data_IF_365887311944
#
_entry.id   IF_365887311944
#
_cell.length_a   1.000
_cell.length_b   1.000
_cell.length_c   1.000
_cell.angle_alpha   90.00
_cell.angle_beta   90.00
_cell.angle_gamma   90.00
#
_symmetry.space_group_name_H-M   'P 1'
#
loop_
_entity.id
_entity.type
_entity.pdbx_description
1 polymer ?
#
# COMPACT_ATOMS: atom_id res chain seq x y z
N UNK A 1 -17.54 4.09 -15.03
CA UNK A 1 -18.71 3.60 -15.79
C UNK A 1 -19.83 4.78 -15.81
N UNK A 2 -20.55 4.55 -16.78
CA UNK A 2 -21.49 5.51 -16.84
C UNK A 2 -23.10 4.84 -16.93
N UNK A 3 -23.65 5.25 -15.82
CA UNK A 3 -25.33 5.05 -15.40
C UNK A 3 -26.06 5.72 -15.51
N UNK A 4 -27.19 5.82 -16.42
CA UNK A 4 -28.30 6.54 -16.29
C UNK A 4 -28.05 8.19 -15.94
N UNK A 5 -27.10 8.49 -16.72
CA UNK A 5 -26.17 10.05 -16.93
C UNK A 5 -25.38 10.52 -15.49
N UNK A 6 -25.08 8.98 -14.72
CA UNK A 6 -24.17 9.47 -13.68
C UNK A 6 -23.06 8.55 -13.86
N UNK A 7 -21.82 9.09 -14.17
CA UNK A 7 -20.63 8.60 -14.20
C UNK A 7 -19.88 8.31 -12.92
N UNK A 8 -19.56 7.00 -12.22
CA UNK A 8 -18.80 6.70 -11.48
C UNK A 8 -17.34 6.18 -11.66
N UNK A 9 -16.32 6.48 -11.41
CA UNK A 9 -15.07 5.65 -11.10
C UNK A 9 -14.92 5.04 -9.62
N UNK A 10 -14.53 3.75 -10.17
CA UNK A 10 -14.02 2.60 -9.52
C UNK A 10 -12.86 2.40 -8.96
N UNK A 11 -12.16 3.33 -7.47
CA UNK A 11 -10.92 2.75 -7.25
C UNK A 11 -9.61 4.37 -7.67
N UNK A 12 -9.00 4.59 -7.07
CA UNK A 12 -7.62 5.04 -7.93
C UNK A 12 -6.65 5.42 -7.00
N UNK A 13 -5.73 3.80 -7.55
CA UNK A 13 -4.09 3.43 -6.88
C UNK A 13 -4.08 3.80 -7.43
N UNK A 14 -2.28 4.41 -7.16
CA UNK A 14 -0.73 4.65 -7.46
C UNK A 14 -0.50 2.81 -7.97
N UNK A 15 0.44 3.42 -9.37
CA UNK A 15 0.98 2.06 -9.79
C UNK A 15 2.83 1.78 -9.61
N UNK A 16 2.70 0.96 -8.02
CA UNK A 16 3.75 1.25 -6.92
C UNK A 16 4.55 0.41 -7.20
N UNK A 17 5.02 -0.85 -8.34
CA UNK A 17 5.29 -1.54 -9.33
C UNK A 17 6.85 -0.69 -9.89
N UNK A 18 6.35 0.65 -10.19
CA UNK A 18 7.33 1.31 -11.09
C UNK A 18 8.52 2.14 -10.45
N UNK A 19 8.31 1.89 -8.94
CA UNK A 19 9.02 2.19 -7.83
C UNK A 19 10.49 1.38 -8.01
N UNK A 20 10.56 0.05 -8.32
CA UNK A 20 11.46 -0.53 -8.37
C UNK A 20 12.53 -0.62 -9.37
N UNK A 21 11.46 0.60 -10.11
CA UNK A 21 12.70 0.78 -10.90
C UNK A 21 13.78 2.18 -10.63
N UNK A 22 13.83 2.58 -9.72
CA UNK A 22 14.27 3.17 -8.76
C UNK A 22 15.74 3.08 -7.72
N UNK A 23 17.09 3.37 -7.38
CA UNK A 23 17.60 2.64 -6.42
C UNK A 23 16.73 3.08 -5.28
N UNK A 24 17.07 2.30 -4.42
CA UNK A 24 16.44 2.60 -3.00
C UNK A 24 17.36 3.48 -2.22
N UNK A 25 16.27 4.91 -1.90
CA UNK A 25 16.68 6.00 -1.28
C UNK A 25 17.42 5.87 0.26
N UNK A 26 18.90 6.05 -0.07
CA UNK A 26 19.41 5.24 1.30
C UNK A 26 19.46 6.64 2.48
N UNK A 27 18.82 6.13 3.47
CA UNK A 27 19.02 7.78 4.99
C UNK A 27 20.30 7.48 5.54
N UNK A 28 21.05 6.37 5.31
CA UNK A 28 22.67 6.17 5.67
C UNK A 28 23.36 5.64 4.21
N UNK A 29 24.55 6.35 4.67
CA UNK A 29 25.53 6.16 3.12
C UNK A 29 25.98 4.59 3.43
N UNK A 30 25.62 3.98 1.85
CA UNK A 30 25.70 2.82 1.86
C UNK A 30 27.09 2.55 0.51
N UNK A 31 28.39 1.94 1.02
CA UNK A 31 28.92 1.62 -0.08
C UNK A 31 29.05 0.36 -1.18
N UNK A 32 27.79 0.06 -1.03
CA UNK A 32 27.13 -1.55 -1.89
C UNK A 32 26.31 -0.49 -3.03
N UNK A 33 25.54 0.66 -2.50
CA UNK A 33 24.72 1.38 -3.20
C UNK A 33 25.63 2.40 -3.81
N UNK A 34 26.56 3.31 -3.60
CA UNK A 34 27.40 4.45 -3.87
C UNK A 34 28.19 3.92 -4.98
N UNK A 35 28.66 2.19 -4.71
CA UNK A 35 29.47 1.65 -5.40
C UNK A 35 29.11 1.14 -6.65
N UNK A 36 28.05 1.02 -7.25
CA UNK A 36 27.34 0.42 -8.02
C UNK A 36 27.48 1.04 -9.25
N UNK A 37 28.49 0.05 -10.49
CA UNK A 37 28.70 0.58 -11.71
C UNK A 37 27.75 1.48 -12.19
N UNK A 38 28.35 2.64 -13.16
CA UNK A 38 27.47 3.56 -14.23
C UNK A 38 27.02 2.56 -15.29
N UNK A 39 25.59 2.84 -15.58
CA UNK A 39 25.08 1.78 -17.02
C UNK A 39 25.66 3.26 -18.02
N UNK A 40 26.04 2.39 -19.27
CA UNK A 40 26.57 2.96 -20.30
C UNK A 40 25.60 2.65 -21.39
N UNK A 41 25.34 3.38 -22.28
CA UNK A 41 24.99 3.27 -23.67
C UNK A 41 25.92 2.46 -24.69
N UNK A 42 25.30 1.51 -24.68
CA UNK A 42 25.81 0.58 -25.87
C UNK A 42 25.47 0.96 -27.41
N UNK A 43 24.54 1.98 -27.54
CA UNK A 43 24.27 2.43 -28.81
C UNK A 43 24.98 3.87 -29.25
N UNK A 44 25.97 3.57 -30.20
CA UNK A 44 26.99 4.91 -29.75
C UNK A 44 26.76 5.99 -30.60
N UNK A 45 25.11 5.83 -31.31
CA UNK A 45 24.47 7.08 -32.45
C UNK A 45 23.86 7.79 -30.78
N UNK A 46 23.28 7.37 -29.92
CA UNK A 46 22.40 7.66 -28.92
C UNK A 46 23.23 8.68 -27.74
N UNK A 47 24.56 7.27 -27.32
CA UNK A 47 25.70 7.83 -26.28
C UNK A 47 26.61 9.32 -26.44
N UNK A 48 26.34 9.36 -28.02
CA UNK A 48 26.69 10.69 -28.12
C UNK A 48 25.89 12.06 -28.19
N UNK A 49 25.13 11.81 -28.26
CA UNK A 49 23.93 13.05 -28.01
C UNK A 49 23.54 12.93 -26.43
N UNK A 50 23.93 12.56 -25.78
CA UNK A 50 23.30 11.91 -24.69
C UNK A 50 24.18 12.93 -23.12
N UNK A 51 23.78 14.29 -22.04
CA UNK A 51 24.27 15.11 -21.86
C UNK A 51 24.86 14.26 -20.56
N UNK A 52 26.49 14.13 -20.13
CA UNK A 52 26.69 13.36 -19.05
C UNK A 52 26.51 13.02 -17.86
N UNK A 53 25.67 14.21 -17.38
CA UNK A 53 25.13 14.75 -16.28
C UNK A 53 23.35 14.00 -16.12
N UNK A 54 23.24 13.52 -17.27
CA UNK A 54 21.84 12.64 -17.47
C UNK A 54 22.43 10.99 -17.36
N UNK A 55 23.27 10.56 -18.13
CA UNK A 55 24.11 9.08 -18.08
C UNK A 55 24.15 8.86 -16.98
N UNK A 56 24.95 9.51 -15.89
CA UNK A 56 25.21 9.83 -14.53
C UNK A 56 24.33 9.25 -13.80
N UNK A 57 22.47 9.71 -13.84
CA UNK A 57 21.54 9.19 -13.05
C UNK A 57 21.13 7.90 -13.24
N UNK A 58 21.95 7.18 -14.37
CA UNK A 58 21.69 5.23 -14.52
C UNK A 58 22.94 4.41 -13.62
N UNK A 59 22.35 3.51 -13.25
CA UNK A 59 23.14 2.28 -12.05
C UNK A 59 22.71 1.24 -12.73
N UNK A 60 23.93 0.48 -13.13
CA UNK A 60 23.52 -1.39 -13.40
C UNK A 60 24.10 -2.11 -12.27
N UNK A 61 23.15 -3.01 -11.93
CA UNK A 61 23.18 -3.94 -11.25
C UNK A 61 22.22 -6.03 -11.82
N UNK A 62 23.17 -6.44 -12.26
CA UNK A 62 23.15 -8.14 -12.38
C UNK A 62 22.23 -7.71 -13.52
N UNK A 63 22.44 -6.70 -14.73
CA UNK A 63 22.09 -6.40 -15.95
C UNK A 63 20.40 -5.85 -15.36
N UNK A 64 19.72 -5.46 -14.87
CA UNK A 64 19.32 -4.21 -14.11
C UNK A 64 19.46 -3.34 -14.02
N UNK A 65 19.05 -2.06 -14.93
CA UNK A 65 18.60 -0.41 -14.52
C UNK A 65 18.24 0.03 -13.62
N UNK A 66 18.79 0.93 -13.09
CA UNK A 66 18.11 1.54 -11.62
C UNK A 66 18.14 3.03 -11.99
N UNK A 67 17.11 4.03 -11.69
CA UNK A 67 17.13 5.65 -11.79
C UNK A 67 17.85 5.92 -10.68
N UNK A 68 19.28 6.29 -10.59
CA UNK A 68 19.49 7.44 -8.82
C UNK A 68 18.79 8.43 -8.97
N UNK A 69 17.19 8.70 -9.05
CA UNK A 69 16.61 10.05 -8.63
C UNK A 69 15.54 9.79 -7.50
N UNK A 70 14.74 10.91 -7.20
CA UNK A 70 13.72 10.75 -6.52
C UNK A 70 12.65 9.97 -7.43
N UNK A 71 11.46 9.15 -7.05
CA UNK A 71 11.18 7.99 -7.19
C UNK A 71 10.27 8.86 -7.74
N UNK A 72 9.62 8.44 -9.24
CA UNK A 72 8.12 9.29 -9.97
C UNK A 72 7.20 7.82 -9.39
N UNK A 73 6.01 8.34 -9.16
CA UNK A 73 4.59 7.34 -9.97
C UNK A 73 3.98 7.64 -10.96
N UNK A 74 3.49 6.62 -11.46
CA UNK A 74 2.84 6.09 -12.84
C UNK A 74 1.05 6.08 -11.60
N UNK A 75 0.59 7.05 -12.52
CA UNK A 75 -0.90 7.55 -12.69
C UNK A 75 -1.73 6.52 -13.03
N UNK A 76 -3.03 6.08 -12.74
CA UNK A 76 -4.14 5.49 -13.94
C UNK A 76 -3.83 6.06 -15.14
N UNK A 77 -4.24 5.48 -16.07
CA UNK A 77 -4.38 6.31 -17.71
C UNK A 77 -5.82 7.01 -17.82
N UNK A 78 -5.47 8.37 -17.53
CA UNK A 78 -6.62 9.65 -17.38
C UNK A 78 -6.89 10.29 -18.79
N UNK A 79 -6.18 9.08 -19.84
CA UNK A 79 -6.68 10.07 -21.05
C UNK A 79 -7.92 9.82 -21.57
N UNK A 80 -8.63 8.68 -21.15
CA UNK A 80 -9.66 8.03 -21.68
C UNK A 80 -11.21 8.45 -21.25
N UNK A 81 -10.81 9.59 -19.96
CA UNK A 81 -12.02 9.88 -19.52
C UNK A 81 -11.82 11.27 -18.95
N UNK A 82 -12.52 12.55 -19.24
CA UNK A 82 -11.93 13.84 -18.55
C UNK A 82 -12.98 13.52 -16.67
N UNK A 83 -11.65 13.67 -16.53
CA UNK A 83 -12.39 13.44 -15.20
C UNK A 83 -13.15 14.77 -14.17
N UNK A 84 -13.30 15.83 -14.87
CA UNK A 84 -14.49 16.89 -14.39
C UNK A 84 -15.37 16.29 -14.32
N UNK A 85 -15.79 15.69 -15.70
CA UNK A 85 -17.42 14.87 -15.51
C UNK A 85 -17.55 13.78 -14.62
N UNK A 86 -16.62 13.21 -14.46
CA UNK A 86 -17.02 12.32 -12.80
C UNK A 86 -18.04 12.59 -12.25
N UNK A 87 -18.91 11.92 -11.32
CA UNK A 87 -19.68 12.69 -10.52
C UNK A 87 -19.46 12.01 -8.80
N UNK A 88 -18.93 11.02 -9.39
CA UNK A 88 -18.85 9.66 -8.27
C UNK A 88 -17.67 9.10 -8.20
N UNK A 89 -16.21 9.13 -6.88
CA UNK A 89 -15.50 8.41 -7.19
C UNK A 89 -16.06 6.78 -5.65
N UNK A 90 -15.70 5.72 -5.75
CA UNK A 90 -16.28 4.82 -4.90
C UNK A 90 -14.64 4.35 -4.55
N UNK A 91 -14.32 4.17 -3.05
CA UNK A 91 -12.56 3.40 -2.83
C UNK A 91 -13.46 2.27 -1.83
N UNK A 92 -12.99 1.46 -2.44
CA UNK A 92 -13.07 0.02 -1.96
C UNK A 92 -12.13 -0.24 -0.77
N UNK A 93 -10.62 0.30 -0.90
CA UNK A 93 -9.58 0.01 0.51
C UNK A 93 -8.65 1.05 0.38
N UNK A 94 -7.98 0.68 1.57
CA UNK A 94 -6.74 2.18 2.15
C UNK A 94 -5.56 2.46 0.94
N UNK A 95 -5.58 1.21 0.15
CA UNK A 95 -4.31 1.27 -1.13
C UNK A 95 -4.81 1.53 -2.10
N UNK A 96 -6.54 1.67 -2.56
CA UNK A 96 -6.71 1.97 -3.60
C UNK A 96 -7.35 3.36 -3.66
N UNK A 97 -7.23 4.33 -2.70
CA UNK A 97 -7.02 5.01 -2.53
C UNK A 97 -5.37 6.52 -2.88
N UNK A 98 -4.35 5.82 -3.15
CA UNK A 98 -3.28 6.72 -3.11
C UNK A 98 -2.66 7.43 -3.78
N UNK A 99 -4.13 7.17 -5.30
CA UNK A 99 -3.96 8.40 -6.12
C UNK A 99 -5.07 9.63 -6.66
N UNK A 100 -5.78 9.92 -5.05
CA UNK A 100 -6.70 11.02 -5.03
C UNK A 100 -6.63 11.93 -4.82
N UNK A 101 -4.97 13.03 -4.44
CA UNK A 101 -4.54 14.03 -4.05
C UNK A 101 -4.63 14.24 -6.04
N UNK A 102 -3.49 13.88 -6.35
CA UNK A 102 -3.53 13.77 -8.28
C UNK A 102 -5.08 14.46 -9.09
N UNK A 103 -5.66 13.29 -8.68
CA UNK A 103 -7.00 13.63 -8.89
C UNK A 103 -8.01 14.89 -9.06
N UNK A 104 -7.52 15.52 -7.82
CA UNK A 104 -8.10 16.40 -7.10
C UNK A 104 -7.17 17.45 -7.42
N UNK A 105 -5.93 17.71 -7.45
CA UNK A 105 -5.30 19.06 -7.69
C UNK A 105 -4.80 19.20 -8.90
N UNK A 106 -4.56 17.89 -10.52
CA UNK A 106 -3.95 18.31 -11.26
C UNK A 106 -5.41 17.54 -12.26
N UNK A 107 -6.13 17.16 -12.03
CA UNK A 107 -7.74 16.36 -12.94
C UNK A 107 -8.38 16.98 -12.98
N UNK A 108 -8.79 18.02 -11.83
CA UNK A 108 -10.01 18.85 -11.79
C UNK A 108 -11.27 17.87 -11.54
N UNK A 109 -10.95 16.78 -10.82
CA UNK A 109 -12.22 15.82 -10.00
C UNK A 109 -12.86 16.97 -8.86
N UNK A 110 -13.85 16.76 -9.30
CA UNK A 110 -14.93 17.48 -8.30
C UNK A 110 -16.15 17.05 -7.92
N UNK A 111 -16.38 15.82 -8.07
CA UNK A 111 -17.44 14.61 -7.75
C UNK A 111 -17.33 14.32 -6.07
N UNK A 112 -18.50 13.68 -5.82
CA UNK A 112 -18.72 13.05 -4.12
C UNK A 112 -17.32 11.76 -4.04
N UNK A 113 -17.09 11.36 -3.32
CA UNK A 113 -16.00 10.66 -2.88
C UNK A 113 -16.86 10.20 -1.66
N UNK A 114 -16.41 8.51 -1.70
CA UNK A 114 -16.80 7.43 -0.41
C UNK A 114 -16.02 6.41 -0.64
N UNK A 115 -16.04 6.35 0.80
CA UNK A 115 -15.20 5.55 1.63
C UNK A 115 -15.33 4.82 3.04
N UNK A 116 -15.40 4.06 3.50
CA UNK A 116 -15.71 3.39 4.64
C UNK A 116 -14.92 4.26 5.97
N UNK A 117 -15.04 4.90 7.15
CA UNK A 117 -14.36 5.14 7.71
C UNK A 117 -12.76 4.79 8.27
N UNK A 118 -12.62 3.28 8.59
CA UNK A 118 -11.19 2.75 8.88
C UNK A 118 -10.50 3.14 7.48
N UNK A 119 -10.92 2.81 6.51
CA UNK A 119 -10.36 3.84 4.86
C UNK A 119 -9.69 4.46 4.78
N UNK A 120 -10.90 5.68 5.38
CA UNK A 120 -9.90 7.55 5.53
C UNK A 120 -9.02 7.01 6.35
N UNK A 121 -8.84 6.70 7.04
CA UNK A 121 -7.89 6.70 8.26
C UNK A 121 -6.46 6.06 7.86
N UNK A 122 -6.37 5.03 7.30
CA UNK A 122 -5.56 4.40 6.80
C UNK A 122 -4.93 4.69 5.37
N UNK A 123 -5.91 5.16 4.53
CA UNK A 123 -5.30 5.87 3.56
C UNK A 123 -4.48 7.12 3.59
N UNK A 124 -4.37 7.89 4.68
CA UNK A 124 -4.37 9.22 5.35
C UNK A 124 -2.63 8.73 5.99
N UNK A 125 -2.66 7.19 7.01
CA UNK A 125 -2.04 7.07 6.87
C UNK A 125 -0.13 6.55 6.29
N UNK A 126 -1.13 5.74 5.20
CA UNK A 126 -0.12 5.55 4.15
C UNK A 126 0.14 6.45 2.97
N UNK A 127 -0.73 7.63 3.03
CA UNK A 127 -0.18 8.12 2.16
C UNK A 127 1.09 9.26 3.24
N UNK A 128 1.08 9.75 4.40
CA UNK A 128 2.02 10.64 5.45
C UNK A 128 2.97 9.73 4.97
N UNK A 129 2.98 8.35 5.45
CA UNK A 129 4.13 7.57 5.58
C UNK A 129 4.89 7.55 4.06
N UNK A 130 4.89 6.89 2.76
CA UNK A 130 5.08 7.11 1.85
C UNK A 130 5.61 9.01 1.39
N UNK A 131 4.77 10.22 2.13
CA UNK A 131 5.39 11.26 1.90
C UNK A 131 6.75 11.60 2.59
N UNK A 132 6.34 10.95 3.50
CA UNK A 132 7.66 11.33 4.79
C UNK A 132 8.93 10.22 4.40
N UNK A 133 8.68 9.36 3.63
CA UNK A 133 9.66 8.23 3.53
C UNK A 133 10.40 8.81 2.18
N UNK A 134 9.48 9.45 1.53
CA UNK A 134 10.48 10.24 0.10
C UNK A 134 11.07 10.94 0.62
N UNK A 135 10.41 12.12 0.96
CA UNK A 135 11.03 13.53 1.13
C UNK A 135 11.86 13.65 2.44
N UNK A 136 11.99 12.70 3.04
CA UNK A 136 13.42 12.61 3.87
C UNK A 136 14.57 12.72 3.13
N UNK A 137 15.03 11.86 1.83
CA UNK A 137 16.23 11.73 1.31
C UNK A 137 16.42 13.15 1.19
N UNK A 138 17.94 13.55 1.13
CA UNK A 138 18.30 15.13 0.73
C UNK A 138 17.73 15.27 -0.81
N UNK A 139 17.12 16.14 -1.30
CA UNK A 139 17.20 16.39 -2.23
C UNK A 139 18.11 16.33 -3.52
N UNK A 140 18.12 14.97 -4.06
CA UNK A 140 18.64 15.29 -5.63
C UNK A 140 18.27 16.22 -6.79
N UNK A 141 19.28 17.20 -7.49
CA UNK A 141 19.41 18.05 -8.22
C UNK A 141 18.66 18.05 -9.53
N UNK A 142 18.53 16.31 -9.76
CA UNK A 142 18.25 15.98 -11.19
C UNK A 142 16.47 15.71 -11.20
N UNK A 143 15.62 16.13 -10.72
CA UNK A 143 14.68 15.54 -10.77
C UNK A 143 13.49 15.04 -11.68
N UNK A 144 13.56 13.94 -12.51
CA UNK A 144 12.89 14.25 -14.03
C UNK A 144 13.87 14.79 -15.34
N UNK A 145 15.40 15.13 -14.92
CA UNK A 145 16.39 15.25 -16.06
C UNK A 145 16.56 14.27 -16.99
N UNK A 146 16.09 13.01 -16.58
CA UNK A 146 16.25 11.25 -17.15
C UNK A 146 15.35 11.28 -17.70
N UNK A 147 14.17 11.85 -18.07
CA UNK A 147 13.10 11.93 -19.00
C UNK A 147 13.06 12.10 -20.34
N UNK A 148 13.81 11.37 -20.75
CA UNK A 148 14.71 11.91 -22.20
C UNK A 148 14.20 10.24 -23.34
N UNK A 149 13.21 10.59 -24.35
CA UNK A 149 12.80 9.54 -25.54
C UNK A 149 14.09 9.02 -26.08
N UNK A 150 15.13 9.37 -26.54
CA UNK A 150 16.13 8.56 -26.95
C UNK A 150 16.97 7.75 -26.11
N UNK A 151 17.24 8.59 -25.02
CA UNK A 151 17.66 7.72 -23.53
C UNK A 151 16.92 6.34 -23.50
N UNK A 152 15.35 6.73 -23.40
CA UNK A 152 14.08 5.98 -22.77
C UNK A 152 14.42 4.28 -23.91
N UNK A 153 14.57 4.76 -25.25
CA UNK A 153 14.58 3.47 -26.53
C UNK A 153 16.22 2.97 -26.41
N UNK A 154 17.00 3.68 -25.52
CA UNK A 154 18.17 2.28 -25.64
C UNK A 154 18.58 1.58 -24.19
N UNK A 155 17.11 2.25 -23.23
CA UNK A 155 17.56 1.33 -22.10
C UNK A 155 17.26 -0.75 -22.25
N UNK A 156 18.24 -1.18 -21.65
CA UNK A 156 17.65 -2.65 -21.89
C UNK A 156 16.01 -3.00 -21.78
N UNK A 157 15.90 -3.86 -22.99
CA UNK A 157 14.71 -4.41 -22.73
C UNK A 157 14.35 -4.88 -21.17
N UNK A 158 13.59 -4.66 -20.19
CA UNK A 158 12.88 -5.24 -18.89
C UNK A 158 12.04 -4.15 -18.26
N UNK A 159 12.09 -4.41 -16.78
CA UNK A 159 10.79 -3.68 -16.16
C UNK A 159 11.04 -2.28 -16.07
N UNK A 160 11.91 -1.26 -16.82
CA UNK A 160 11.83 0.14 -17.05
C UNK A 160 10.48 0.04 -18.46
N UNK A 161 11.04 -0.57 -19.74
CA UNK A 161 10.54 -0.58 -20.96
C UNK A 161 9.00 -0.90 -20.93
N UNK A 162 8.64 -2.15 -20.26
CA UNK A 162 7.47 -2.59 -19.85
C UNK A 162 6.37 -1.78 -19.79
N UNK A 163 6.92 -0.82 -18.93
CA UNK A 163 5.88 0.91 -18.53
C UNK A 163 6.06 1.82 -20.00
N UNK A 164 4.86 1.91 -20.88
CA UNK A 164 4.36 2.21 -21.79
C UNK A 164 4.35 3.47 -21.38
N UNK A 165 4.96 5.12 -21.68
CA UNK A 165 4.65 6.41 -21.32
C UNK A 165 4.72 6.69 -19.78
N UNK A 166 6.76 6.62 -19.85
CA UNK A 166 7.40 7.45 -18.41
C UNK A 166 7.21 9.08 -18.49
N UNK A 167 6.58 9.70 -19.47
CA UNK A 167 6.46 11.02 -19.33
C UNK A 167 5.05 11.55 -18.49
N UNK A 168 4.11 10.84 -18.26
CA UNK A 168 2.93 10.58 -17.53
C UNK A 168 3.28 10.45 -15.79
N UNK A 169 4.87 9.94 -15.69
CA UNK A 169 4.88 9.57 -14.44
C UNK A 169 5.56 11.15 -12.99
N UNK A 170 4.70 11.03 -12.21
CA UNK A 170 5.15 12.29 -11.64
C UNK A 170 5.17 12.20 -10.42
N UNK A 171 6.22 13.35 -9.64
CA UNK A 171 6.30 13.41 -7.89
C UNK A 171 5.40 13.01 -7.33
N UNK A 172 5.42 12.50 -6.09
CA UNK A 172 4.42 12.36 -5.21
C UNK A 172 3.86 14.02 -4.60
N UNK A 173 2.85 13.61 -4.07
CA UNK A 173 2.15 15.04 -3.56
C UNK A 173 2.50 15.02 -2.42
N UNK A 174 2.07 16.44 -1.90
CA UNK A 174 2.34 17.26 -0.33
C UNK A 174 1.81 16.93 0.54
N UNK A 175 1.72 17.12 1.63
CA UNK A 175 1.35 16.90 2.94
C UNK A 175 -0.18 17.75 2.59
N UNK A 176 0.07 18.89 1.92
CA UNK A 176 -1.22 20.20 1.87
C UNK A 176 -2.42 19.15 1.23
N UNK A 177 -1.95 18.25 0.45
CA UNK A 177 -2.63 17.68 -1.02
C UNK A 177 -2.80 16.65 -0.41
N UNK A 178 -2.67 15.86 0.48
CA UNK A 178 -2.96 14.63 1.23
C UNK A 178 -4.27 15.25 2.37
N UNK A 179 -4.34 16.78 3.15
CA UNK A 179 -5.27 17.03 4.05
C UNK A 179 -6.26 17.44 2.94
N UNK A 180 -5.88 18.21 1.77
CA UNK A 180 -6.73 18.20 0.80
C UNK A 180 -7.93 17.13 0.46
N UNK A 181 -7.16 15.74 0.02
CA UNK A 181 -7.78 14.79 -0.23
C UNK A 181 -8.86 14.00 0.17
N UNK A 182 -7.94 14.05 1.98
CA UNK A 182 -8.98 13.33 2.82
C UNK A 182 -10.06 13.78 3.37
N UNK A 183 -10.26 15.45 3.02
CA UNK A 183 -11.15 16.34 3.95
C UNK A 183 -12.30 16.35 2.95
N UNK A 184 -12.21 15.76 1.81
CA UNK A 184 -13.73 15.59 0.69
C UNK A 184 -14.10 14.06 0.70
N UNK A 185 -13.52 13.07 1.22
CA UNK A 185 -13.68 12.08 1.33
C UNK A 185 -15.12 11.54 2.25
N UNK A 186 -16.49 11.47 2.06
CA UNK A 186 -17.48 11.58 2.50
C UNK A 186 -17.43 10.15 3.72
N UNK A 187 -17.45 9.70 4.90
CA UNK A 187 -17.34 8.31 5.09
C UNK A 187 -18.52 7.76 5.40
N UNK A 188 -18.15 6.39 5.26
CA UNK A 188 -19.48 5.68 5.41
C UNK A 188 -19.32 4.13 5.90
N UNK A 189 -20.22 3.94 6.68
CA UNK A 189 -20.75 2.56 7.54
C UNK A 189 -20.98 1.39 6.62
N UNK A 190 -20.73 0.10 6.69
CA UNK A 190 -21.04 -1.34 6.07
C UNK A 190 -22.82 -0.89 6.03
N UNK A 191 -23.07 -1.59 5.33
CA UNK A 191 -24.83 -1.82 4.75
C UNK A 191 -25.46 -0.50 4.52
N UNK A 192 -24.48 0.91 4.85
CA UNK A 192 -25.00 2.19 4.74
C UNK A 192 -25.61 2.16 2.98
N UNK A 193 -26.67 2.80 2.44
CA UNK A 193 -27.15 2.86 1.08
C UNK A 193 -27.13 4.63 0.92
N UNK A 194 -26.08 4.46 -0.24
CA UNK A 194 -26.15 6.08 -0.28
C UNK A 194 -27.28 6.25 -1.97
N UNK A 195 -28.22 7.35 -1.87
CA UNK A 195 -28.80 7.97 -2.95
C UNK A 195 -27.65 8.71 -3.74
N UNK A 196 -27.08 8.32 -5.03
CA UNK A 196 -26.52 9.28 -5.71
C UNK A 196 -27.62 9.74 -6.68
N UNK A 197 -27.87 10.88 -6.82
CA UNK A 197 -28.70 11.68 -7.92
C UNK A 197 -30.23 10.94 -8.04
N UNK A 198 -30.72 10.57 -7.30
CA UNK A 198 -31.92 9.75 -7.10
C UNK A 198 -31.97 9.04 -8.36
N UNK A 199 -31.00 8.28 -9.04
CA UNK A 199 -30.68 7.29 -9.71
C UNK A 199 -30.16 5.79 -9.66
N UNK A 200 -28.88 6.04 -8.95
CA UNK A 200 -28.27 5.60 -8.73
C UNK A 200 -28.12 5.05 -7.39
N UNK A 201 -28.22 3.97 -6.38
CA UNK A 201 -27.74 3.53 -4.94
C UNK A 201 -26.54 2.38 -4.89
N UNK A 202 -25.89 3.16 -4.00
CA UNK A 202 -24.31 2.84 -3.71
C UNK A 202 -24.88 1.97 -2.47
N UNK A 203 -23.91 0.87 -2.18
CA UNK A 203 -24.01 0.12 -0.74
C UNK A 203 -22.35 -0.50 -0.85
N UNK A 204 -21.58 -0.27 0.22
CA UNK A 204 -20.65 -0.43 1.00
C UNK A 204 -20.74 -1.97 2.04
N UNK A 205 -20.50 -3.34 1.19
CA UNK A 205 -20.37 -4.42 2.05
C UNK A 205 -19.12 -4.90 2.32
N UNK A 206 -18.50 -5.37 3.42
CA UNK A 206 -17.32 -5.99 3.47
C UNK A 206 -16.65 -6.79 2.65
N UNK A 207 -15.61 -6.21 2.48
CA UNK A 207 -14.74 -7.19 1.60
C UNK A 207 -13.93 -8.53 2.02
N UNK A 208 -13.78 -8.60 3.85
CA UNK A 208 -12.70 -9.56 4.33
C UNK A 208 -11.29 -9.12 4.13
N UNK A 209 -10.60 -8.40 3.49
CA UNK A 209 -9.48 -8.22 2.76
C UNK A 209 -8.19 -7.34 4.51
N UNK A 210 -8.87 -6.16 4.22
CA UNK A 210 -8.33 -5.38 5.49
C UNK A 210 -8.95 -4.39 6.09
N UNK A 211 -8.56 -4.05 7.22
CA UNK A 211 -10.20 -3.11 7.86
C UNK A 211 -10.86 -2.39 7.30
N UNK A 212 -11.55 -2.12 7.10
CA UNK A 212 -12.72 -0.95 6.36
C UNK A 212 -12.68 -1.30 4.95
N UNK A 213 -12.11 -2.36 4.69
CA UNK A 213 -12.40 -2.67 2.99
C UNK A 213 -13.30 -3.26 2.80
N UNK A 214 -14.19 -2.59 1.71
CA UNK A 214 -15.38 -2.53 1.27
C UNK A 214 -14.99 -3.37 -0.47
N UNK A 215 -16.78 -3.98 -0.89
CA UNK A 215 -17.23 -4.37 -2.35
C UNK A 215 -18.59 -3.66 -2.05
N UNK A 216 -18.30 -2.92 -3.44
CA UNK A 216 -19.29 -1.89 -3.73
C UNK A 216 -20.76 -2.49 -4.41
N UNK A 217 -22.33 -2.71 -3.98
CA UNK A 217 -23.14 -3.05 -4.28
C UNK A 217 -23.52 -2.00 -5.65
N UNK A 218 -23.74 -1.08 -6.71
CA UNK A 218 -24.49 -0.78 -7.28
C UNK A 218 -25.32 -1.06 -8.14
N UNK A 219 -26.62 -0.21 -7.25
CA UNK A 219 -28.28 -0.46 -8.22
C UNK A 219 -28.72 0.30 -8.48
N UNK A 220 -29.19 0.53 -9.61
CA UNK A 220 -30.17 1.74 -10.57
C UNK A 220 -32.11 0.35 -10.82
N UNK A 221 -32.47 1.64 -10.87
CA UNK A 221 -34.26 0.71 -11.31
C UNK A 221 -33.97 -0.91 -12.02
N UNK A 222 -33.19 -0.94 -12.62
CA UNK A 222 -33.23 -2.06 -13.75
C UNK A 222 -31.95 -2.89 -13.62
N UNK A 223 -30.74 -2.74 -12.59
CA UNK A 223 -29.66 -3.53 -13.29
C UNK A 223 -28.96 -3.24 -11.58
N UNK A 224 -27.83 -4.13 -11.58
CA UNK A 224 -27.54 -4.51 -10.45
C UNK A 224 -26.08 -4.91 -10.51
N UNK A 225 -24.81 -4.00 -9.97
CA UNK A 225 -23.82 -4.51 -10.79
C UNK A 225 -23.17 -4.58 -9.25
N UNK A 226 -22.39 -5.65 -8.99
CA UNK A 226 -21.41 -5.96 -7.85
C UNK A 226 -20.00 -5.35 -8.06
N UNK A 227 -19.47 -4.71 -7.54
CA UNK A 227 -17.94 -4.48 -7.78
C UNK A 227 -17.12 -4.75 -6.83
N UNK A 228 -16.04 -6.46 -7.14
CA UNK A 228 -15.17 -6.98 -5.59
C UNK A 228 -14.14 -6.59 -6.49
N UNK A 229 -13.53 -5.28 -5.29
CA UNK A 229 -12.40 -5.28 -5.11
C UNK A 229 -11.25 -6.08 -4.18
N UNK A 230 -10.03 -5.85 -4.12
CA UNK A 230 -9.49 -6.71 -3.24
C UNK A 230 -10.25 -7.33 -1.71
N UNK A 231 -10.18 -8.70 -2.14
CA UNK A 231 -10.97 -9.28 -1.02
C UNK A 231 -10.98 -10.66 -0.50
N UNK A 232 -11.30 -10.55 0.55
CA UNK A 232 -10.34 -12.52 1.12
C UNK A 232 -11.48 -13.03 1.73
N UNK A 233 -11.99 -14.56 1.39
CA UNK A 233 -12.63 -15.28 1.45
C UNK A 233 -11.78 -16.23 2.99
N UNK A 234 -11.09 -15.89 3.31
CA UNK A 234 -10.55 -16.29 5.06
C UNK A 234 -10.87 -15.52 5.91
N UNK A 235 -10.99 -16.60 6.39
CA UNK A 235 -11.47 -15.66 8.03
C UNK A 235 -10.32 -15.21 8.83
N UNK A 236 -9.88 -13.70 8.79
CA UNK A 236 -8.67 -13.08 9.33
C UNK A 236 -9.53 -12.23 10.36
N UNK A 237 -8.46 -11.02 10.62
CA UNK A 237 -9.30 -10.51 11.73
C UNK A 237 -10.32 -9.12 11.42
N UNK A 238 -10.00 -8.82 10.24
CA UNK A 238 -11.34 -7.96 9.67
C UNK A 238 -12.53 -8.66 9.79
N UNK A 239 -14.04 -7.57 9.33
CA UNK A 239 -14.95 -7.75 9.22
C UNK A 239 -15.05 -8.82 8.01
N UNK A 240 -15.63 -10.22 8.08
CA UNK A 240 -15.69 -11.27 6.93
C UNK A 240 -16.38 -10.98 5.72
N UNK A 241 -15.95 -11.68 4.77
CA UNK A 241 -16.80 -10.79 3.17
C UNK A 241 -18.14 -10.95 3.53
N UNK A 242 -18.65 -10.09 3.03
CA UNK A 242 -20.50 -10.32 2.93
C UNK A 242 -21.05 -11.20 1.76
N UNK A 243 -21.29 -12.08 1.51
CA UNK A 243 -21.61 -12.79 0.29
C UNK A 243 -23.04 -12.43 0.06
N UNK A 244 -23.76 -12.63 0.82
CA UNK A 244 -25.67 -12.62 0.26
C UNK A 244 -25.98 -11.82 -0.79
N UNK A 245 -25.55 -10.22 -0.53
CA UNK A 245 -25.93 -9.38 -1.28
C UNK A 245 -25.46 -9.19 -2.37
N UNK A 246 -24.33 -10.03 -2.64
CA UNK A 246 -23.63 -10.37 -4.23
C UNK A 246 -24.08 -10.93 -4.93
N UNK A 247 -25.19 -12.18 -3.86
CA UNK A 247 -25.97 -13.26 -5.17
C UNK A 247 -26.97 -11.65 -6.26
N UNK A 248 -26.74 -12.20 -7.17
CA UNK A 248 -28.00 -11.96 -8.46
C UNK A 248 -27.70 -10.48 -8.80
N UNK A 249 -26.07 -10.51 -9.09
CA UNK A 249 -26.16 -9.33 -9.56
C UNK A 249 -26.26 -9.35 -11.54
N UNK A 250 -26.71 -8.78 -11.61
CA UNK A 250 -26.57 -8.83 -13.45
C UNK A 250 -25.08 -8.26 -14.08
N UNK A 251 -24.05 -7.68 -13.75
CA UNK A 251 -22.60 -8.01 -13.95
C UNK A 251 -21.87 -7.58 -12.24
N UNK A 252 -21.12 -8.33 -12.25
CA UNK A 252 -19.78 -8.38 -11.81
C UNK A 252 -18.36 -8.19 -12.11
N UNK A 253 -18.25 -6.98 -12.25
CA UNK A 253 -16.73 -6.45 -11.90
C UNK A 253 -16.26 -6.99 -10.36
N UNK A 254 -14.57 -7.71 -10.99
CA UNK A 254 -13.57 -8.11 -10.25
C UNK A 254 -12.70 -7.76 -10.46
N UNK A 255 -12.04 -6.70 -9.65
CA UNK A 255 -10.35 -6.51 -9.51
C UNK A 255 -9.43 -6.63 -8.37
N UNK A 256 -8.54 -6.87 -8.13
CA UNK A 256 -7.27 -7.35 -7.24
C UNK A 256 -6.92 -8.59 -6.90
N UNK A 257 -7.04 -9.38 -8.32
CA UNK A 257 -7.44 -10.50 -8.44
C UNK A 257 -5.94 -11.06 -8.09
N UNK A 258 -6.02 -12.13 -7.11
CA UNK A 258 -4.22 -12.96 -6.62
C UNK A 258 -4.55 -14.35 -7.55
N UNK A 259 -3.56 -14.87 -8.16
CA UNK A 259 -3.29 -16.09 -8.80
C UNK A 259 -3.79 -17.36 -7.19
N UNK A 260 -4.28 -18.38 -7.37
CA UNK A 260 -4.93 -18.47 -6.28
C UNK A 260 -3.23 -19.31 -5.67
N UNK A 261 -2.91 -18.83 -4.57
CA UNK A 261 -1.69 -19.22 -3.57
C UNK A 261 -1.35 -21.19 -3.83
N UNK A 262 0.09 -20.80 -4.41
CA UNK A 262 0.18 -21.97 -4.18
C UNK A 262 0.65 -23.47 -3.10
N UNK A 263 0.70 -22.63 -2.00
CA UNK A 263 0.29 -23.26 -0.31
C UNK A 263 -0.80 -22.42 -0.07
N UNK A 264 -1.18 -23.28 1.09
CA UNK A 264 -1.80 -22.65 2.00
C UNK A 264 -1.32 -21.89 3.30
N UNK A 265 -1.86 -20.98 3.27
CA UNK A 265 -1.68 -19.52 4.32
C UNK A 265 -0.92 -20.49 5.65
N UNK A 266 -1.74 -20.65 6.36
CA UNK A 266 -1.62 -21.81 7.64
C UNK A 266 0.17 -22.39 7.57
N UNK A 267 0.31 -23.18 6.44
CA UNK A 267 1.71 -23.65 5.97
C UNK A 267 2.84 -22.80 5.79
N UNK A 268 2.15 -21.84 5.37
CA UNK A 268 3.26 -20.31 4.82
C UNK A 268 3.86 -19.78 6.18
N UNK A 269 2.31 -19.57 6.80
CA UNK A 269 2.81 -18.79 8.23
C UNK A 269 3.70 -20.01 9.48
N UNK A 270 3.97 -20.74 9.27
CA UNK A 270 4.06 -21.70 10.03
C UNK A 270 5.36 -22.23 9.41
N UNK A 271 6.06 -22.02 8.20
CA UNK A 271 6.92 -22.06 7.51
C UNK A 271 7.64 -20.50 8.32
N UNK A 272 7.06 -19.65 7.87
CA UNK A 272 7.59 -18.40 8.78
C UNK A 272 8.39 -18.21 10.04
N UNK A 273 7.39 -18.80 10.53
CA UNK A 273 7.84 -18.80 12.01
C UNK A 273 8.95 -19.81 12.93
N UNK A 274 8.97 -20.93 11.99
CA UNK A 274 9.55 -21.99 11.98
C UNK A 274 11.13 -21.20 11.28
N UNK A 275 11.51 -20.44 10.16
CA UNK A 275 12.73 -20.06 9.51
C UNK A 275 13.04 -18.78 10.80
N UNK A 276 12.02 -18.12 10.99
CA UNK A 276 12.25 -17.01 12.09
C UNK A 276 12.90 -17.46 13.63
N UNK A 277 12.31 -18.54 13.68
CA UNK A 277 12.98 -19.10 15.24
C UNK A 277 14.06 -19.84 15.10
N UNK A 278 14.42 -19.86 13.63
CA UNK A 278 15.86 -21.02 13.60
C UNK A 278 16.82 -19.94 13.56
N UNK A 279 16.49 -18.49 13.09
CA UNK A 279 17.52 -17.73 12.75
C UNK A 279 17.66 -16.66 13.85
N UNK A 280 16.76 -16.85 14.83
CA UNK A 280 16.77 -16.60 16.14
C UNK A 280 17.62 -17.20 17.26
N UNK A 281 17.67 -18.29 16.89
CA UNK A 281 18.05 -19.27 17.63
C UNK A 281 19.42 -19.40 17.30
N UNK A 282 20.08 -19.15 16.52
CA UNK A 282 21.24 -19.13 16.01
C UNK A 282 21.89 -17.46 16.16
N UNK A 283 21.23 -17.13 16.78
CA UNK A 283 21.90 -15.92 17.35
C UNK A 283 21.80 -14.38 16.24
N UNK A 284 20.89 -14.50 15.26
CA UNK A 284 20.22 -13.84 14.00
C UNK A 284 19.62 -12.84 14.46
N UNK A 285 19.39 -11.60 13.58
CA UNK A 285 17.99 -11.07 13.60
C UNK A 285 17.32 -11.09 12.71
N UNK A 286 16.09 -10.92 12.22
CA UNK A 286 15.28 -11.15 11.64
C UNK A 286 14.40 -9.86 10.90
N UNK A 287 14.37 -9.47 9.68
CA UNK A 287 13.65 -8.59 9.23
C UNK A 287 12.35 -8.95 8.71
N UNK A 288 11.07 -8.32 8.74
CA UNK A 288 10.19 -8.49 7.88
C UNK A 288 9.22 -7.04 7.11
N UNK A 289 9.99 -7.11 5.87
CA UNK A 289 9.17 -6.22 4.94
C UNK A 289 7.41 -5.97 5.01
N UNK A 290 6.90 -5.13 5.62
CA UNK A 290 5.54 -4.95 5.52
C UNK A 290 5.20 -3.85 5.05
N UNK A 291 3.16 -3.60 4.58
CA UNK A 291 2.72 -2.69 5.15
C UNK A 291 2.62 -2.17 6.29
N UNK A 292 2.10 -1.17 6.19
CA UNK A 292 2.09 -0.50 7.91
C UNK A 292 0.44 -0.91 8.72
N UNK A 293 -0.43 -1.73 7.87
CA UNK A 293 -1.68 -1.93 8.35
C UNK A 293 -2.47 -3.30 7.51
N UNK A 294 -3.22 -3.85 7.84
CA UNK A 294 -3.56 -4.86 7.29
C UNK A 294 -3.17 -6.50 7.74
N UNK A 295 -2.38 -7.43 6.71
CA UNK A 295 -2.24 -8.79 7.48
C UNK A 295 -0.98 -8.27 8.46
N UNK A 296 -0.60 -7.38 8.32
CA UNK A 296 0.49 -6.59 9.70
C UNK A 296 -0.31 -7.49 10.46
N UNK A 297 -1.60 -7.12 11.22
CA UNK A 297 -1.86 -7.76 12.48
C UNK A 297 -2.50 -8.69 12.42
N UNK A 298 -2.88 -9.87 11.85
CA UNK A 298 -2.52 -11.00 11.71
C UNK A 298 -1.63 -11.75 12.05
N UNK A 299 -0.40 -11.28 11.22
CA UNK A 299 1.05 -11.60 11.66
C UNK A 299 1.52 -11.59 13.13
N UNK A 300 1.03 -9.97 13.33
CA UNK A 300 1.62 -10.18 14.70
C UNK A 300 0.94 -10.73 15.73
N UNK A 301 -0.37 -11.10 16.19
CA UNK A 301 -0.86 -11.97 16.68
C UNK A 301 -0.38 -13.60 17.30
N UNK A 302 -0.03 -13.97 15.36
CA UNK A 302 0.28 -15.20 15.24
C UNK A 302 1.54 -15.32 16.06
N UNK A 303 3.05 -14.07 15.45
CA UNK A 303 3.81 -14.06 15.82
C UNK A 303 4.06 -14.44 16.74
N UNK A 304 3.57 -13.55 17.98
CA UNK A 304 3.52 -13.66 19.42
C UNK A 304 3.03 -14.93 20.30
N UNK A 305 2.05 -15.35 19.50
CA UNK A 305 1.39 -16.85 19.70
C UNK A 305 2.52 -18.03 19.75
N UNK A 306 3.44 -17.71 18.59
CA UNK A 306 4.38 -18.64 18.03
C UNK A 306 5.91 -18.56 19.06
N UNK A 307 6.43 -17.34 19.47
CA UNK A 307 7.07 -17.05 20.46
C UNK A 307 7.29 -17.76 21.46
N UNK A 308 6.16 -17.42 22.18
CA UNK A 308 5.58 -18.35 23.51
C UNK A 308 5.76 -19.60 23.57
N UNK A 309 5.23 -20.12 21.91
CA UNK A 309 5.58 -21.82 22.27
C UNK A 309 6.38 -22.02 22.36
N UNK A 310 7.78 -21.22 21.61
CA UNK A 310 9.14 -21.71 21.38
C UNK A 310 10.21 -21.62 21.81
N UNK A 311 9.66 -20.61 23.70
CA UNK A 311 10.54 -19.89 24.06
C UNK A 311 11.08 -19.07 24.24
N UNK A 312 10.70 -18.22 23.14
CA UNK A 312 11.08 -16.83 22.43
C UNK A 312 10.70 -15.59 23.19
N UNK A 313 9.99 -15.53 24.19
CA UNK A 313 9.26 -14.74 24.64
C UNK A 313 9.51 -13.15 24.69
N UNK A 314 11.57 -13.50 25.33
CA UNK A 314 11.98 -12.73 25.83
C UNK A 314 12.65 -11.92 24.43
N UNK A 315 12.47 -11.95 22.95
CA UNK A 315 12.74 -11.76 21.80
C UNK A 315 11.88 -9.86 21.66
N UNK A 316 12.46 -9.30 21.95
CA UNK A 316 12.28 -7.71 21.31
C UNK A 316 11.75 -7.62 19.96
N UNK A 317 10.35 -7.54 19.54
CA UNK A 317 9.97 -6.92 18.45
C UNK A 317 9.31 -5.76 18.23
N UNK A 318 10.20 -5.07 17.13
CA UNK A 318 9.84 -3.56 16.75
C UNK A 318 8.95 -3.19 15.90
N UNK A 319 8.83 -2.85 15.53
CA UNK A 319 7.82 -2.13 14.39
C UNK A 319 7.88 -0.48 14.31
N UNK A 320 8.48 -0.62 12.74
CA UNK A 320 9.52 0.87 12.52
C UNK A 320 8.73 1.49 11.28
N UNK A 321 7.92 2.27 11.62
CA UNK A 321 6.91 3.28 10.50
C UNK A 321 6.93 4.62 11.19
N UNK A 322 6.62 5.80 10.63
CA UNK A 322 6.08 6.72 10.94
C UNK A 322 5.06 7.06 11.79
N UNK A 323 4.23 5.97 10.85
CA UNK A 323 2.91 5.75 11.39
C UNK A 323 2.36 4.84 12.22
N UNK A 324 3.32 4.35 12.80
CA UNK A 324 3.66 3.05 13.69
C UNK A 324 2.52 3.03 14.69
N UNK A 325 2.66 3.80 15.73
CA UNK A 325 1.99 3.88 17.19
C UNK A 325 0.64 4.38 17.04
N UNK A 326 0.07 5.47 15.67
CA UNK A 326 -1.04 5.33 15.44
C UNK A 326 -2.07 4.24 15.13
N UNK A 327 -1.33 3.53 13.50
CA UNK A 327 -1.92 2.66 13.31
C UNK A 327 -1.90 1.34 14.33
N UNK A 328 -1.30 0.93 15.23
CA UNK A 328 -1.37 0.20 16.64
C UNK A 328 -3.06 0.21 16.87
N UNK A 329 -2.75 1.69 17.28
CA UNK A 329 -4.29 2.62 18.04
C UNK A 329 -5.35 2.57 17.33
N UNK A 330 -5.51 2.53 16.00
CA UNK A 330 -6.65 2.72 14.95
C UNK A 330 -6.85 1.22 15.00
N UNK A 331 -6.49 0.34 14.92
CA UNK A 331 -6.68 -1.19 14.85
C UNK A 331 -7.34 -1.83 16.32
N UNK A 332 -7.38 -0.78 17.42
CA UNK A 332 -8.08 -0.82 18.45
C UNK A 332 -9.32 -0.11 18.93
N UNK A 333 -9.49 1.25 18.34
CA UNK A 333 -10.08 2.03 17.78
C UNK A 333 -11.59 1.38 16.96
N UNK A 334 -11.02 0.71 15.95
CA UNK A 334 -11.85 0.26 14.41
C UNK A 334 -12.34 -1.20 15.35
N UNK A 335 -12.86 -1.46 16.79
CA UNK A 335 -12.93 -3.08 16.75
C UNK A 335 -14.44 -3.65 16.25
N UNK A 336 -15.59 -2.19 15.88
CA UNK A 336 -16.75 -2.84 15.50
C UNK A 336 -16.45 -2.93 13.79
N UNK A 337 -15.24 -2.75 13.16
CA UNK A 337 -14.46 -3.85 11.89
C UNK A 337 -14.37 -5.09 11.52
N UNK A 338 -14.38 -5.08 13.25
CA UNK A 338 -13.47 -6.68 12.83
C UNK A 338 -14.53 -8.00 12.82
N UNK A 339 -13.88 -9.00 12.74
CA UNK A 339 -14.38 -10.30 12.89
C UNK A 339 -15.33 -10.43 14.61
N UNK A 340 -16.18 -11.11 14.47
CA UNK A 340 -17.53 -11.51 15.64
C UNK A 340 -16.53 -12.05 17.40
N UNK A 341 -15.46 -12.88 16.92
CA UNK A 341 -14.51 -13.08 17.83
C UNK A 341 -14.05 -11.56 18.54
N UNK A 342 -13.18 -10.79 17.62
CA UNK A 342 -12.43 -9.61 18.06
C UNK A 342 -14.00 -8.58 18.90
N UNK A 343 -14.68 -8.31 18.23
CA UNK A 343 -15.81 -7.79 19.26
C UNK A 343 -16.07 -7.72 20.04
N UNK A 344 -16.52 -9.32 20.21
CA UNK A 344 -16.74 -10.15 21.55
C UNK A 344 -16.11 -9.78 22.50
N UNK A 345 -14.54 -9.47 22.26
CA UNK A 345 -13.07 -9.29 23.20
C UNK A 345 -13.53 -7.73 24.12
N UNK A 346 -14.04 -6.67 22.98
CA UNK A 346 -14.34 -5.08 23.17
C UNK A 346 -15.41 -5.30 24.23
N UNK A 347 -16.41 -6.04 24.55
CA UNK A 347 -17.77 -6.09 25.42
C UNK A 347 -16.96 -6.97 26.40
N UNK A 348 -15.90 -7.38 26.72
CA UNK A 348 -15.04 -7.96 27.79
C UNK A 348 -14.55 -7.33 28.72
N UNK A 349 -14.38 -5.66 28.19
CA UNK A 349 -13.11 -4.63 28.56
C UNK A 349 -11.70 -5.31 27.92
N UNK A 350 -11.26 -5.96 27.06
CA UNK A 350 -10.42 -7.08 26.83
C UNK A 350 -9.61 -5.98 25.47
N UNK A 351 -8.62 -6.05 25.24
CA UNK A 351 -8.21 -5.62 24.26
C UNK A 351 -8.17 -6.26 22.68
N UNK A 352 -8.96 -5.90 21.82
CA UNK A 352 -9.19 -6.71 20.59
C UNK A 352 -7.90 -7.54 20.01
N UNK A 353 -7.02 -6.97 20.09
CA UNK A 353 -5.42 -7.36 19.38
C UNK A 353 -4.81 -7.43 20.78
N UNK A 354 -3.75 -8.22 20.59
CA UNK A 354 -2.44 -8.38 21.80
C UNK A 354 -1.34 -7.26 21.99
N UNK A 355 -1.02 -6.94 20.36
CA UNK A 355 0.04 -5.92 20.59
C UNK A 355 0.00 -4.52 20.93
N UNK A 356 -1.34 -4.14 21.70
CA UNK A 356 -1.96 -3.40 22.61
C UNK A 356 -1.23 -3.22 23.31
N UNK A 357 -0.69 -4.05 24.46
CA UNK A 357 0.07 -3.73 25.70
C UNK A 357 0.94 -3.91 25.44
N UNK A 358 1.39 -2.24 25.52
CA UNK A 358 2.63 -1.71 25.26
C UNK A 358 3.72 -1.41 26.18
N UNK A 359 2.97 -2.13 27.23
CA UNK A 359 4.17 -1.85 28.83
C UNK A 359 4.55 -3.34 28.69
N UNK A 360 6.11 -4.37 28.70
CA UNK A 360 6.21 -5.27 29.28
C UNK A 360 7.77 -5.32 28.40
N UNK A 361 8.10 -6.32 28.79
CA UNK A 361 9.27 -7.45 27.93
C UNK A 361 8.86 -8.09 26.57
N UNK A 362 6.90 -7.86 26.91
CA UNK A 362 6.51 -8.23 25.43
C UNK A 362 5.53 -7.25 24.41
N UNK A 363 5.93 -6.28 24.58
CA UNK A 363 5.21 -5.26 23.68
C UNK A 363 5.67 -4.86 22.36
N UNK A 364 5.04 -4.89 21.23
CA UNK A 364 5.79 -4.38 20.04
C UNK A 364 5.86 -2.86 20.25
N UNK A 365 7.28 -2.76 19.81
CA UNK A 365 7.81 -1.71 19.80
C UNK A 365 7.47 -0.73 19.11
N UNK A 366 6.95 0.50 18.73
CA UNK A 366 6.83 1.25 17.30
C UNK A 366 8.01 2.44 17.62
N UNK A 367 8.44 2.15 16.93
CA UNK A 367 9.41 3.42 16.49
C UNK A 367 9.45 4.30 14.96
N UNK A 368 9.85 5.27 15.26
CA UNK A 368 9.75 6.08 14.29
C UNK A 368 11.17 6.15 13.42
N UNK A 369 11.97 6.10 13.50
CA UNK A 369 13.33 5.91 13.17
C UNK A 369 14.21 4.69 13.61
N UNK A 370 14.81 4.06 12.75
CA UNK A 370 15.93 2.96 12.66
C UNK A 370 17.41 3.31 13.81
N UNK A 371 17.43 4.78 14.06
CA UNK A 371 18.77 4.45 14.57
C UNK A 371 18.82 4.32 16.05
N UNK A 372 17.86 3.40 16.29
CA UNK A 372 18.13 2.96 17.93
C UNK A 372 18.21 1.23 18.31
N UNK A 373 18.24 0.90 16.48
CA UNK A 373 18.34 -0.99 16.52
C UNK A 373 19.54 -1.16 16.94
N UNK A 374 21.00 0.16 16.56
CA UNK A 374 22.59 -0.38 16.73
C UNK A 374 23.40 -1.32 18.54
N UNK A 375 22.11 -1.12 19.27
CA UNK A 375 22.60 -1.83 20.77
C UNK A 375 21.90 -3.33 20.89
N UNK A 376 21.63 -3.61 20.07
CA UNK A 376 20.56 -5.39 20.57
C UNK A 376 20.52 -6.65 19.55
N UNK A 377 21.53 -6.98 20.21
CA UNK A 377 21.66 -8.63 19.78
C UNK A 377 20.09 -9.66 19.87
N UNK A 378 19.75 -9.98 18.79
CA UNK A 378 18.18 -10.95 18.34
C UNK A 378 17.34 -10.32 18.49
N UNK A 379 17.29 -9.43 17.12
CA UNK A 379 15.50 -8.60 17.80
C UNK A 379 15.14 -9.42 16.21
N UNK A 380 13.65 -9.09 16.19
CA UNK A 380 12.68 -9.16 15.05
C UNK A 380 12.17 -7.10 14.59
N UNK A 381 12.41 -6.89 13.75
CA UNK A 381 11.87 -5.61 13.05
C UNK A 381 11.03 -5.98 11.77
N UNK A 382 9.83 -5.33 11.97
CA UNK A 382 9.42 -5.20 10.71
C UNK A 382 9.53 -3.99 10.49
N UNK A 383 9.48 -3.97 9.75
CA UNK A 383 10.11 -3.04 8.41
C UNK A 383 9.15 -2.34 7.88
N UNK A 384 8.07 -1.25 7.48
CA UNK A 384 7.54 -0.64 6.69
C UNK A 384 8.40 -0.19 5.54
N UNK A 385 8.37 -0.55 4.38
CA UNK A 385 8.76 -0.40 3.40
C UNK A 385 8.33 0.49 2.04
N UNK A 386 8.51 1.56 1.64
CA UNK A 386 7.76 1.89 0.74
C UNK A 386 8.04 1.93 -0.39
N UNK A 387 9.13 0.81 -1.24
CA UNK A 387 9.54 -0.03 -1.79
C UNK A 387 9.39 -1.78 -1.38
N UNK A 388 8.95 -2.33 -2.42
CA UNK A 388 9.21 -3.75 -2.27
C UNK A 388 10.50 -4.24 -2.18
N UNK A 389 11.24 -5.01 -1.95
CA UNK A 389 12.59 -5.56 -2.29
C UNK A 389 12.20 -6.21 -2.85
N UNK A 390 12.77 -6.72 -4.25
CA UNK A 390 12.52 -7.91 -4.70
C UNK A 390 13.55 -8.78 -4.23
N UNK A 391 13.47 -10.14 -4.81
CA UNK A 391 13.50 -10.98 -4.44
C UNK A 391 15.07 -11.32 -4.98
#
# INVERSE_FOLDING_TARGET
MRMNHTTIMLDCSLDLPVLLNFLPLPLVYSPKLSGLPRWQCKDPSIAVDLPEDIARLFRENVGHVFIESLPLFRLPETGLVDLSTVDALLLSNCFSALALPFLIEKYGFSGKIFATKPTVTFTKQLMEELSHYIYRAPPTDHSAQWKNDSLWSSLPDGTLKESSDFHNWKELYTMEGIQKAISRIQPISYSETIDLFHHVKVTALSSGFCLGSCNWIIETEYNKVAYISSSSTFTTHPCPMERARLKSADILIMSGLTNAPSANPDTMLAELCTRMAQTLKNGGNVLIPCYPTGVLYDLLECLKAYLDSANLSNVPVYFISPVAKSSLSFSNIFAEWLCDAKKTKVYLPEQPFPHAEVRGSYGVMAMRVPAQLKEYRKTIAWLCVAQRFSE
#
